data_IF_981603884253
#
_entry.id   IF_981603884253
#
_cell.length_a   1.000
_cell.length_b   1.000
_cell.length_c   1.000
_cell.angle_alpha   90.00
_cell.angle_beta   90.00
_cell.angle_gamma   90.00
#
_symmetry.space_group_name_H-M   'P 1'
#
loop_
_entity.id
_entity.type
_entity.pdbx_description
1 polymer ?
#
# COMPACT_ATOMS: atom_id res chain seq x y z
N UNK A 1 14.15 1.15 22.64
CA UNK A 1 12.65 1.35 22.47
C UNK A 1 12.54 1.56 21.03
N UNK A 2 13.34 2.76 20.34
CA UNK A 2 13.16 3.19 19.03
C UNK A 2 13.30 2.38 18.00
N UNK A 3 14.68 1.21 18.30
CA UNK A 3 15.09 0.23 17.39
C UNK A 3 15.59 -0.82 18.28
N UNK A 4 14.14 -1.18 18.90
CA UNK A 4 14.35 -2.72 20.07
C UNK A 4 14.19 -3.28 19.88
N UNK A 5 14.80 -4.74 19.91
CA UNK A 5 14.66 -6.22 19.16
C UNK A 5 12.76 -6.13 19.19
N UNK A 6 11.86 -7.19 18.26
CA UNK A 6 10.95 -7.49 18.70
C UNK A 6 10.89 -8.32 20.04
N UNK A 7 9.61 -8.25 20.84
CA UNK A 7 9.57 -8.96 22.05
C UNK A 7 9.89 -8.29 23.48
N UNK A 8 11.03 -6.84 22.96
CA UNK A 8 11.90 -6.13 24.15
C UNK A 8 10.96 -5.40 25.13
N UNK A 9 9.92 -4.77 23.71
CA UNK A 9 9.06 -4.10 25.02
C UNK A 9 7.31 -4.28 24.81
N UNK A 10 6.82 -4.05 25.51
CA UNK A 10 5.29 -4.14 25.12
C UNK A 10 4.55 -3.40 24.08
N UNK A 11 4.11 -4.46 23.57
CA UNK A 11 3.57 -4.03 21.72
C UNK A 11 2.31 -3.34 21.58
N UNK A 12 2.16 -2.54 21.32
CA UNK A 12 0.96 -1.53 21.23
C UNK A 12 -0.31 -2.22 20.93
N UNK A 13 -0.06 -3.52 20.31
CA UNK A 13 -1.89 -3.87 19.88
C UNK A 13 -2.38 -3.78 19.05
N UNK A 14 -3.88 -4.36 18.28
CA UNK A 14 -4.31 -4.01 17.31
C UNK A 14 -5.46 -3.19 17.93
N UNK A 15 -6.55 -2.33 17.62
CA UNK A 15 -7.37 -1.52 18.16
C UNK A 15 -6.98 -0.85 19.66
N UNK A 16 -5.96 -0.72 20.23
CA UNK A 16 -5.47 -0.05 21.48
C UNK A 16 -6.01 1.90 21.31
N UNK A 17 -6.26 2.47 22.44
CA UNK A 17 -5.71 3.91 22.44
C UNK A 17 -4.89 4.56 21.47
N UNK A 18 -3.42 3.61 21.87
CA UNK A 18 -2.76 4.15 21.15
C UNK A 18 -2.85 4.08 19.31
N UNK A 19 -3.41 2.93 19.15
CA UNK A 19 -3.65 2.61 17.71
C UNK A 19 -4.43 3.88 16.69
N UNK A 20 -5.38 3.70 18.35
CA UNK A 20 -6.68 4.98 17.18
C UNK A 20 -5.70 6.82 17.79
N UNK A 21 -5.06 6.81 18.19
CA UNK A 21 -4.44 8.07 18.23
C UNK A 21 -3.57 8.37 16.97
N UNK A 22 -2.31 7.51 16.87
CA UNK A 22 -1.97 7.12 15.54
C UNK A 22 -3.04 7.49 14.63
N UNK A 23 -4.09 6.81 14.21
CA UNK A 23 -4.81 6.35 13.37
C UNK A 23 -4.90 8.17 13.03
N UNK A 24 -5.94 8.86 14.21
CA UNK A 24 -6.52 9.92 13.89
C UNK A 24 -5.25 11.01 13.60
N UNK A 25 -4.46 10.59 13.88
CA UNK A 25 -3.13 11.78 13.70
C UNK A 25 -2.50 11.80 12.14
N UNK A 26 -2.46 10.53 11.65
CA UNK A 26 -2.18 10.09 10.23
C UNK A 26 -3.28 10.78 9.09
N UNK A 27 -4.54 10.96 9.84
CA UNK A 27 -5.28 11.14 8.79
C UNK A 27 -5.90 12.50 8.71
N UNK A 28 -5.71 12.88 9.94
CA UNK A 28 -5.48 14.48 9.96
C UNK A 28 -3.85 14.97 9.24
N UNK A 29 -3.14 14.34 9.13
CA UNK A 29 -1.75 14.95 8.47
C UNK A 29 -2.14 14.70 7.10
N UNK A 30 -2.76 13.97 6.45
CA UNK A 30 -3.19 13.79 5.25
C UNK A 30 -4.24 14.34 4.91
N UNK A 31 -4.99 14.92 5.43
CA UNK A 31 -6.15 16.12 4.84
C UNK A 31 -5.24 17.43 5.23
N UNK A 32 -4.07 17.68 5.85
CA UNK A 32 -3.34 18.80 6.14
C UNK A 32 -2.60 18.87 5.03
N UNK A 33 -1.93 17.67 4.59
CA UNK A 33 -0.92 17.50 2.81
C UNK A 33 -1.76 18.03 1.84
N UNK A 34 -2.93 17.44 2.02
CA UNK A 34 -3.84 17.65 0.68
C UNK A 34 -4.67 19.19 0.62
N UNK A 35 -4.72 19.50 1.64
CA UNK A 35 -5.52 21.26 1.97
C UNK A 35 -4.03 21.88 1.44
N UNK A 36 -3.03 22.09 1.66
CA UNK A 36 -1.43 22.89 1.71
C UNK A 36 -0.89 22.36 0.08
N UNK A 37 -0.88 21.29 -0.42
CA UNK A 37 -0.97 21.04 -1.84
C UNK A 37 -1.78 21.74 -2.37
N UNK A 38 -1.11 23.21 -3.41
CA UNK A 38 -2.39 23.76 -3.98
C UNK A 38 -1.46 23.25 -5.47
N UNK A 39 -1.26 22.40 -6.16
CA UNK A 39 -0.90 22.46 -7.81
C UNK A 39 -2.28 21.82 -8.54
N UNK A 40 -2.21 22.43 -9.96
CA UNK A 40 -2.79 21.34 -10.86
C UNK A 40 -1.97 21.78 -12.16
N UNK A 41 -0.76 21.59 -12.02
CA UNK A 41 0.32 21.51 -13.06
C UNK A 41 0.66 19.62 -12.37
N UNK A 42 0.35 18.88 -13.84
CA UNK A 42 1.23 17.70 -13.47
C UNK A 42 2.65 17.36 -13.85
N UNK A 43 3.02 18.24 -13.79
CA UNK A 43 4.95 18.28 -13.89
C UNK A 43 5.07 18.17 -12.50
N UNK A 44 4.46 19.49 -11.51
CA UNK A 44 4.42 19.48 -9.67
C UNK A 44 4.03 18.16 -9.42
N UNK A 45 2.86 17.37 -9.37
CA UNK A 45 2.94 16.12 -8.89
C UNK A 45 3.73 15.21 -9.57
N UNK A 46 3.86 15.55 -10.59
CA UNK A 46 5.22 14.32 -10.68
C UNK A 46 6.58 14.27 -10.12
N UNK A 47 6.99 15.48 -10.08
CA UNK A 47 8.10 16.36 -8.94
C UNK A 47 7.55 15.73 -7.20
N UNK A 48 6.29 15.85 -6.89
CA UNK A 48 5.85 15.24 -5.59
C UNK A 48 5.74 14.03 -5.51
N UNK A 49 5.21 13.31 -6.62
CA UNK A 49 5.76 11.49 -6.90
C UNK A 49 7.05 10.66 -6.84
N UNK A 50 7.78 11.61 -7.12
CA UNK A 50 9.59 11.63 -7.25
C UNK A 50 9.90 11.70 -5.39
N UNK A 51 9.83 12.68 -5.22
CA UNK A 51 10.45 13.04 -4.09
C UNK A 51 9.58 12.15 -2.83
N UNK A 52 8.57 12.11 -2.91
CA UNK A 52 7.95 11.20 -1.76
C UNK A 52 8.23 9.73 -2.29
N UNK A 53 8.60 9.25 -3.94
CA UNK A 53 9.29 7.60 -3.89
C UNK A 53 10.21 7.93 -3.41
N UNK A 54 11.32 8.60 -3.32
CA UNK A 54 12.72 8.63 -2.88
C UNK A 54 12.53 8.49 -1.13
N UNK A 55 11.71 9.50 -0.47
CA UNK A 55 11.69 9.15 0.74
C UNK A 55 11.03 7.54 0.75
N UNK A 56 10.31 7.04 0.54
CA UNK A 56 9.48 6.19 0.95
C UNK A 56 11.01 4.89 0.77
N UNK A 57 11.57 4.76 -0.79
CA UNK A 57 12.72 4.06 -0.27
C UNK A 57 13.74 4.57 0.73
N UNK A 58 13.80 5.25 1.25
CA UNK A 58 15.17 5.55 1.93
C UNK A 58 14.22 4.87 3.82
N UNK A 59 13.00 5.19 3.82
CA UNK A 59 12.36 4.71 5.08
C UNK A 59 12.57 2.84 4.64
N UNK A 60 12.44 2.39 3.68
CA UNK A 60 12.30 1.29 3.79
C UNK A 60 13.72 0.90 3.81
N UNK A 61 14.98 1.14 3.03
CA UNK A 61 16.25 0.47 3.36
C UNK A 61 16.53 0.57 4.78
N UNK A 62 16.31 1.52 5.25
CA UNK A 62 16.21 1.53 6.75
C UNK A 62 15.35 0.59 7.91
N UNK A 63 14.40 0.18 7.29
CA UNK A 63 13.65 -0.86 7.63
C UNK A 63 14.30 -2.08 7.38
N UNK A 64 14.83 -2.45 6.07
CA UNK A 64 15.36 -3.42 6.09
C UNK A 64 17.26 -4.13 6.87
N UNK A 65 17.56 -2.64 6.59
CA UNK A 65 19.13 -2.51 7.75
C UNK A 65 18.35 -3.33 9.18
N UNK A 66 17.70 -2.67 9.23
CA UNK A 66 16.99 -2.38 11.33
C UNK A 66 17.06 -4.10 10.79
N UNK A 67 16.24 -4.82 10.15
CA UNK A 67 15.71 -6.02 10.24
C UNK A 67 16.56 -7.18 10.03
N UNK A 68 17.94 -6.53 9.21
CA UNK A 68 18.73 -7.20 8.94
C UNK A 68 20.03 -7.63 9.83
N UNK A 69 19.83 -6.38 10.61
CA UNK A 69 21.39 -6.28 11.93
C UNK A 69 20.52 -6.46 13.47
N UNK A 70 19.62 -5.92 13.62
CA UNK A 70 18.68 -5.82 15.07
C UNK A 70 17.34 -6.95 15.18
N UNK A 71 16.72 -6.59 13.89
CA UNK A 71 15.40 -7.21 13.80
C UNK A 71 15.41 -8.92 14.03
N UNK A 72 15.05 -9.18 12.54
CA UNK A 72 14.96 -10.67 12.41
C UNK A 72 15.28 -11.29 11.06
N UNK A 73 16.91 -11.36 10.91
CA UNK A 73 17.19 -11.75 9.40
C UNK A 73 16.88 -13.02 9.22
N UNK A 74 16.22 -14.05 9.90
CA UNK A 74 16.15 -15.28 9.81
C UNK A 74 14.30 -15.56 8.66
N UNK A 75 13.44 -14.09 9.12
CA UNK A 75 12.22 -14.06 8.80
C UNK A 75 12.38 -12.70 7.48
N UNK A 76 12.28 -14.05 6.51
CA UNK A 76 12.17 -12.88 4.69
C UNK A 76 11.29 -12.36 4.26
N UNK A 77 9.93 -12.39 5.19
CA UNK A 77 8.71 -11.69 5.26
C UNK A 77 9.65 -10.48 6.24
N UNK A 78 10.00 -9.59 6.64
CA UNK A 78 10.63 -8.84 7.39
C UNK A 78 11.32 -7.86 6.64
N UNK A 79 12.03 -7.92 5.47
CA UNK A 79 12.99 -7.35 4.52
C UNK A 79 12.79 -7.29 3.29
N UNK A 80 11.99 -8.17 2.71
CA UNK A 80 12.17 -8.43 1.44
C UNK A 80 11.17 -7.38 0.67
N UNK A 81 10.89 -6.43 0.13
CA UNK A 81 9.61 -5.24 -0.10
C UNK A 81 8.86 -6.08 -1.34
N UNK A 82 8.10 -7.23 -1.35
CA UNK A 82 7.22 -7.78 -1.72
C UNK A 82 5.94 -7.72 -1.23
N UNK A 83 5.48 -7.22 -0.76
CA UNK A 83 4.14 -6.97 -0.01
C UNK A 83 3.23 -5.84 -1.04
N UNK A 84 1.90 -6.00 -0.99
CA UNK A 84 1.30 -5.68 -1.79
C UNK A 84 1.52 -4.23 -1.52
N UNK A 85 1.66 -3.40 -0.41
CA UNK A 85 2.01 -2.22 -0.19
C UNK A 85 3.17 -1.81 -0.56
N UNK A 86 4.22 -2.61 -0.55
CA UNK A 86 5.32 -2.21 -0.88
C UNK A 86 5.56 -2.10 -2.75
N UNK A 87 4.32 -2.37 -2.98
CA UNK A 87 4.38 -2.23 -4.54
C UNK A 87 3.97 -0.39 -4.92
N UNK A 88 3.92 0.01 -3.76
CA UNK A 88 4.52 1.57 -4.09
C UNK A 88 5.47 1.96 -4.55
N UNK A 89 6.39 1.43 -4.01
CA UNK A 89 7.83 2.07 -4.31
C UNK A 89 8.20 1.37 -5.89
N UNK A 90 7.63 0.74 -6.09
CA UNK A 90 8.07 0.11 -7.79
C UNK A 90 6.90 0.79 -8.69
N UNK A 91 5.72 1.11 -7.99
CA UNK A 91 5.41 2.01 -8.96
C UNK A 91 5.63 3.83 -8.75
N UNK A 92 5.90 3.97 -7.86
CA UNK A 92 6.82 5.32 -7.57
C UNK A 92 7.84 5.53 -8.73
N UNK A 93 8.56 4.83 -9.09
CA UNK A 93 9.93 4.97 -9.93
C UNK A 93 9.14 4.71 -11.23
N UNK A 94 8.23 3.49 -11.10
CA UNK A 94 7.14 4.16 -12.86
C UNK A 94 6.56 5.20 -13.13
N UNK A 95 5.70 5.57 -12.21
CA UNK A 95 5.30 6.71 -12.64
C UNK A 95 6.68 8.14 -12.32
N UNK A 96 7.30 8.03 -11.92
CA UNK A 96 7.83 9.07 -12.07
C UNK A 96 9.12 9.67 -13.04
N UNK A 97 9.94 8.03 -13.21
CA UNK A 97 10.87 8.28 -14.47
C UNK A 97 10.51 7.82 -15.35
N UNK A 98 9.57 6.34 -15.46
CA UNK A 98 9.27 6.08 -16.50
C UNK A 98 8.43 7.03 -17.53
N UNK A 99 8.35 6.09 -19.03
CA UNK A 99 7.35 6.83 -20.25
C UNK A 99 5.99 5.82 -20.66
N UNK A 100 5.81 6.77 -21.55
CA UNK A 100 4.47 5.84 -22.24
C UNK A 100 3.58 4.96 -20.97
N UNK A 101 3.54 3.44 -21.50
CA UNK A 101 3.01 2.31 -20.87
C UNK A 101 3.57 2.23 -19.27
N UNK A 102 4.78 2.23 -19.04
CA UNK A 102 5.51 2.22 -18.01
C UNK A 102 4.92 2.68 -16.84
N UNK A 103 4.92 4.66 -17.05
CA UNK A 103 4.10 5.37 -16.41
C UNK A 103 3.14 5.48 -16.08
N UNK A 104 2.03 4.94 -17.09
CA UNK A 104 0.88 4.40 -16.85
C UNK A 104 0.73 3.17 -15.89
N UNK A 105 1.27 2.57 -16.08
CA UNK A 105 1.37 1.46 -15.18
C UNK A 105 1.50 2.01 -13.42
N UNK A 106 2.44 2.54 -13.53
CA UNK A 106 2.98 3.54 -12.03
C UNK A 106 1.48 4.34 -11.46
N UNK A 107 1.35 5.08 -12.59
CA UNK A 107 0.50 6.38 -12.47
C UNK A 107 -1.30 5.36 -11.79
N UNK A 108 -1.48 4.33 -12.31
CA UNK A 108 -3.13 3.58 -12.55
C UNK A 108 -2.95 3.17 -11.01
N UNK A 109 -1.66 1.88 -10.80
CA UNK A 109 -1.36 1.55 -9.00
C UNK A 109 -1.37 2.60 -7.87
N UNK A 110 -1.07 3.99 -7.95
CA UNK A 110 -0.45 4.75 -7.02
C UNK A 110 -2.40 5.78 -7.16
N UNK A 111 -2.88 5.45 -8.40
CA UNK A 111 -4.55 5.91 -8.11
C UNK A 111 -5.54 5.49 -7.50
N UNK A 112 -4.98 3.92 -7.12
CA UNK A 112 -5.88 3.18 -6.69
C UNK A 112 -5.67 1.61 -5.82
N UNK A 113 -5.00 1.53 -6.30
CA UNK A 113 -4.26 0.32 -5.37
C UNK A 113 -3.56 0.39 -3.38
N UNK A 114 -2.68 1.56 -4.21
CA UNK A 114 -2.45 2.47 -2.94
C UNK A 114 -3.71 2.71 -2.07
N UNK A 115 -4.48 3.31 -2.59
CA UNK A 115 -5.47 3.81 -1.63
C UNK A 115 -5.76 2.73 -1.06
N UNK A 116 -6.60 1.87 -1.61
CA UNK A 116 -6.90 0.48 -0.82
C UNK A 116 -5.92 -0.21 0.07
N UNK A 117 -4.60 -0.18 0.04
CA UNK A 117 -3.06 -0.93 0.08
C UNK A 117 -3.29 0.14 1.66
N UNK A 118 -3.35 1.21 1.55
CA UNK A 118 -3.31 2.21 3.02
C UNK A 118 -4.31 2.69 3.70
N UNK A 119 -5.72 2.22 3.19
CA UNK A 119 -7.04 2.56 4.53
C UNK A 119 -6.45 1.00 4.88
N UNK A 120 -6.55 -0.23 4.51
CA UNK A 120 -6.50 -1.43 5.01
C UNK A 120 -5.70 -1.21 5.91
N UNK A 121 -4.37 -1.25 5.24
CA UNK A 121 -3.25 -1.59 6.69
C UNK A 121 -3.64 0.12 7.83
N UNK A 122 -4.11 0.93 7.38
CA UNK A 122 -4.51 1.59 8.63
C UNK A 122 -5.42 1.33 9.89
N UNK A 123 -6.45 0.37 9.30
CA UNK A 123 -7.79 -0.08 10.00
C UNK A 123 -6.88 -1.88 10.49
N UNK A 124 -5.89 -2.25 9.60
CA UNK A 124 -5.55 -3.68 10.32
C UNK A 124 -3.90 -3.72 10.29
N UNK A 125 -3.14 -2.66 11.03
CA UNK A 125 -2.09 -2.31 11.00
C UNK A 125 -1.00 -3.89 11.47
N UNK A 126 -1.67 -5.44 11.24
CA UNK A 126 -0.96 -6.62 11.82
C UNK A 126 0.71 -6.47 11.71
N UNK A 127 1.11 -6.23 10.97
CA UNK A 127 2.48 -6.23 10.45
C UNK A 127 3.47 -5.56 11.48
N UNK A 128 2.49 -4.72 12.60
CA UNK A 128 3.58 -3.42 13.25
C UNK A 128 3.04 -3.59 14.31
N UNK A 129 2.14 -3.22 14.33
CA UNK A 129 1.39 -2.89 16.04
C UNK A 129 1.37 -3.96 16.80
N UNK A 130 0.92 -5.23 16.55
CA UNK A 130 0.89 -6.35 17.11
C UNK A 130 2.82 -6.89 17.97
N UNK A 131 3.57 -6.70 16.92
CA UNK A 131 4.97 -6.92 17.34
C UNK A 131 5.73 -5.61 18.45
N UNK A 132 5.41 -4.45 18.07
CA UNK A 132 5.87 -3.20 18.33
C UNK A 132 5.39 -2.52 18.99
N UNK A 133 6.18 -1.84 19.90
CA UNK A 133 5.23 -0.45 20.77
C UNK A 133 5.05 0.95 19.82
N UNK A 134 4.49 1.47 19.92
CA UNK A 134 4.10 2.51 19.06
C UNK A 134 5.19 3.25 18.43
N UNK A 135 6.01 4.33 19.32
CA UNK A 135 7.19 4.69 19.16
C UNK A 135 8.23 4.31 18.85
N UNK A 136 8.07 2.62 18.52
CA UNK A 136 9.35 1.61 17.36
C UNK A 136 9.20 2.45 16.20
N UNK A 137 10.05 2.44 15.28
CA UNK A 137 10.97 2.98 13.87
C UNK A 137 9.68 2.33 12.93
N UNK A 138 9.57 0.11 13.14
CA UNK A 138 8.39 0.07 12.23
C UNK A 138 7.50 0.39 12.27
N UNK A 139 6.61 0.90 13.60
CA UNK A 139 5.28 1.08 13.89
C UNK A 139 4.82 2.62 13.61
N UNK A 140 6.14 3.72 13.44
CA UNK A 140 5.96 4.87 12.97
C UNK A 140 6.52 5.03 11.63
N UNK A 141 7.13 4.32 10.80
CA UNK A 141 7.05 3.74 9.39
C UNK A 141 6.24 3.64 8.79
N UNK A 142 5.26 2.74 9.41
CA UNK A 142 4.71 1.96 8.73
C UNK A 142 3.36 2.57 8.81
N UNK A 143 3.06 3.62 9.37
CA UNK A 143 1.81 4.93 9.56
C UNK A 143 1.93 5.82 8.77
N UNK A 144 3.90 6.17 8.24
CA UNK A 144 3.72 7.29 7.45
C UNK A 144 3.28 6.76 6.19
N UNK A 145 4.17 5.65 5.85
CA UNK A 145 4.38 4.97 4.73
C UNK A 145 2.55 4.83 3.85
N UNK A 146 2.05 4.36 4.38
CA UNK A 146 0.90 3.48 4.54
C UNK A 146 -0.41 5.35 4.01
N UNK A 147 -0.05 6.29 4.92
CA UNK A 147 -0.76 7.32 5.43
C UNK A 147 -0.09 8.14 3.66
N UNK A 148 1.14 8.26 3.31
CA UNK A 148 1.67 8.29 1.91
C UNK A 148 0.52 7.64 0.96
N UNK A 149 0.87 6.58 0.95
CA UNK A 149 -0.29 5.56 0.03
C UNK A 149 -1.26 6.23 -0.25
N UNK A 150 -1.97 6.71 0.61
CA UNK A 150 -3.54 7.06 1.11
C UNK A 150 -3.49 8.98 0.09
N UNK A 151 -2.44 9.43 0.82
CA UNK A 151 -2.17 10.43 0.11
C UNK A 151 -1.61 11.00 -1.50
N UNK A 152 -0.66 9.93 -1.58
CA UNK A 152 -0.65 10.17 -3.51
C UNK A 152 -1.92 9.84 -4.07
N UNK A 153 -2.67 8.78 -3.67
CA UNK A 153 -3.47 8.32 -4.65
C UNK A 153 -4.80 9.73 -4.12
N UNK A 154 -5.51 10.37 -3.63
CA UNK A 154 -5.43 11.41 -3.09
C UNK A 154 -5.33 12.38 -4.16
N UNK A 155 -4.21 12.65 -3.99
CA UNK A 155 -3.63 13.87 -4.62
C UNK A 155 -3.95 13.45 -6.34
N UNK A 156 -3.38 12.32 -6.48
CA UNK A 156 -3.45 11.92 -8.19
C UNK A 156 -5.04 12.37 -8.73
N UNK A 157 -6.12 11.68 -7.66
CA UNK A 157 -7.33 12.07 -8.17
C UNK A 157 -7.67 13.70 -8.22
N UNK A 158 -7.62 14.02 -6.81
CA UNK A 158 -8.08 15.39 -6.72
C UNK A 158 -7.20 16.02 -8.19
N UNK A 159 -6.12 16.05 -8.22
CA UNK A 159 -5.63 16.71 -9.68
C UNK A 159 -5.75 16.69 -11.20
N UNK A 160 -6.60 15.19 -11.00
CA UNK A 160 -6.96 14.72 -12.64
C UNK A 160 -5.98 14.68 -12.99
N UNK A 161 -4.26 14.28 -12.44
CA UNK A 161 -3.35 13.88 -12.91
C UNK A 161 -3.17 12.84 -14.40
N UNK A 162 -4.13 12.43 -13.81
CA UNK A 162 -4.69 11.15 -14.77
C UNK A 162 -5.85 10.98 -15.06
N UNK A 163 -6.52 10.57 -15.97
CA UNK A 163 -7.98 10.10 -15.80
C UNK A 163 -7.79 8.63 -16.29
N UNK A 164 -8.77 7.74 -15.10
CA UNK A 164 -8.96 6.28 -15.36
C UNK A 164 -10.11 5.83 -15.83
N UNK A 165 -9.30 5.12 -16.80
CA UNK A 165 -10.96 4.15 -17.72
C UNK A 165 -10.20 2.71 -17.48
N UNK A 166 -12.00 1.95 -17.88
CA UNK A 166 -11.76 0.83 -17.49
C UNK A 166 -10.93 -0.18 -17.84
N UNK A 167 -10.20 0.11 -19.00
CA UNK A 167 -9.01 -0.56 -19.80
C UNK A 167 -7.73 -0.56 -18.83
N UNK A 168 -7.56 0.61 -18.03
CA UNK A 168 -6.27 0.18 -17.34
C UNK A 168 -6.40 -0.50 -15.97
N UNK A 169 -7.58 -1.20 -16.15
CA UNK A 169 -7.37 -2.83 -15.52
C UNK A 169 -6.57 -3.68 -15.40
N UNK A 170 -5.77 -3.82 -17.03
CA UNK A 170 -5.16 -4.05 -17.92
C UNK A 170 -3.69 -3.91 -17.22
N UNK A 171 -3.11 -2.62 -16.85
CA UNK A 171 -1.83 -2.10 -16.09
C UNK A 171 -2.08 -2.55 -15.09
N UNK A 172 -2.71 -2.21 -14.24
CA UNK A 172 -3.17 -2.86 -12.67
C UNK A 172 -3.12 -4.00 -12.63
N UNK A 173 -4.01 -5.20 -13.29
CA UNK A 173 -3.62 -6.48 -13.18
C UNK A 173 -2.67 -7.23 -13.80
N UNK A 174 -1.87 -6.54 -14.43
CA UNK A 174 -0.54 -6.90 -15.69
C UNK A 174 0.20 -7.10 -14.45
N UNK A 175 1.01 -6.05 -13.89
CA UNK A 175 1.77 -5.35 -13.07
C UNK A 175 1.55 -5.85 -11.36
N UNK A 176 0.42 -5.74 -10.85
CA UNK A 176 0.05 -7.11 -10.14
C UNK A 176 0.62 -8.15 -9.73
N UNK A 177 0.45 -9.12 -11.37
CA UNK A 177 0.18 -10.58 -11.06
C UNK A 177 2.26 -10.75 -11.13
N UNK A 178 2.90 -9.60 -12.16
CA UNK A 178 4.05 -9.77 -12.30
C UNK A 178 4.88 -9.83 -10.87
N UNK A 179 4.36 -8.87 -9.92
CA UNK A 179 4.93 -9.07 -8.89
C UNK A 179 4.38 -10.26 -7.85
N UNK A 180 3.34 -10.60 -8.26
CA UNK A 180 2.46 -11.75 -7.33
C UNK A 180 3.26 -13.05 -7.62
N UNK A 181 3.64 -13.48 -8.67
CA UNK A 181 4.98 -14.48 -9.32
C UNK A 181 6.30 -14.13 -8.84
N UNK A 182 6.66 -13.37 -8.65
CA UNK A 182 8.21 -13.02 -8.23
C UNK A 182 7.96 -13.27 -6.73
N UNK A 183 6.80 -12.35 -6.05
CA UNK A 183 6.48 -13.61 -4.39
C UNK A 183 6.21 -14.85 -4.28
N UNK A 184 5.53 -15.34 -5.14
CA UNK A 184 5.36 -17.22 -5.47
C UNK A 184 6.59 -17.59 -5.63
N UNK A 185 7.62 -17.30 -5.87
CA UNK A 185 8.96 -17.72 -6.35
C UNK A 185 9.78 -17.87 -5.07
N UNK A 186 9.96 -16.83 -4.29
CA UNK A 186 10.35 -16.00 -3.10
C UNK A 186 9.81 -16.90 -2.10
N UNK A 187 8.12 -16.82 -2.62
CA UNK A 187 7.71 -18.26 -0.68
C UNK A 187 7.63 -19.40 -1.22
N UNK A 188 7.62 -19.69 -2.27
CA UNK A 188 8.25 -21.25 -2.52
C UNK A 188 9.30 -21.82 -2.14
N UNK A 189 10.99 -20.77 -2.11
CA UNK A 189 12.21 -21.23 -2.33
C UNK A 189 12.24 -20.95 -0.33
N UNK A 190 11.73 -19.95 0.40
CA UNK A 190 11.87 -19.89 1.24
C UNK A 190 11.10 -20.04 2.91
N UNK A 191 9.65 -20.75 2.46
CA UNK A 191 8.72 -20.66 2.84
C UNK A 191 8.12 -19.72 3.53
N UNK A 192 8.11 -18.26 2.53
CA UNK A 192 7.97 -17.30 3.23
C UNK A 192 6.11 -16.95 2.68
N UNK A 193 5.72 -15.72 2.83
CA UNK A 193 4.67 -15.66 3.12
C UNK A 193 4.04 -14.50 2.42
N UNK A 194 4.67 -13.84 1.52
CA UNK A 194 4.95 -12.38 0.63
C UNK A 194 3.49 -12.18 0.11
N UNK A 195 2.98 -11.02 0.09
CA UNK A 195 1.61 -10.75 -0.33
C UNK A 195 0.61 -11.30 0.38
N UNK A 196 0.66 -12.44 1.02
CA UNK A 196 -0.39 -13.07 1.53
C UNK A 196 -1.02 -14.35 0.89
N UNK A 197 -0.52 -14.38 0.26
CA UNK A 197 -1.07 -15.44 -1.36
C UNK A 197 -0.33 -16.67 -1.00
N UNK A 198 0.31 -17.19 0.11
CA UNK A 198 0.77 -18.50 0.12
C UNK A 198 0.77 -19.82 1.35
N UNK A 199 0.13 -19.28 2.58
CA UNK A 199 -0.39 -19.53 3.56
C UNK A 199 -1.44 -18.63 4.28
N UNK A 200 -1.91 -19.40 5.00
CA UNK A 200 -2.82 -18.91 6.27
C UNK A 200 -2.14 -17.67 6.81
N UNK A 201 -2.91 -16.75 6.88
CA UNK A 201 -3.02 -15.90 8.03
C UNK A 201 -3.81 -15.51 8.75
N UNK A 202 -3.63 -16.39 10.17
CA UNK A 202 -4.73 -16.27 11.52
C UNK A 202 -5.12 -14.65 11.69
N UNK A 203 -6.22 -15.08 12.01
CA UNK A 203 -6.98 -13.64 12.99
C UNK A 203 -7.20 -13.03 11.98
N UNK A 204 -7.55 -12.89 10.31
CA UNK A 204 -7.47 -12.43 9.45
C UNK A 204 -8.73 -12.19 8.19
N UNK A 205 -9.14 -11.62 7.63
CA UNK A 205 -9.99 -12.08 6.58
C UNK A 205 -9.22 -12.91 5.19
N UNK A 206 -8.24 -13.05 5.18
CA UNK A 206 -7.07 -14.04 4.56
C UNK A 206 -7.32 -15.12 4.92
N UNK A 207 -7.63 -15.59 6.31
CA UNK A 207 -7.68 -17.18 6.75
C UNK A 207 -8.66 -17.32 6.73
N UNK A 208 -10.42 -16.08 6.59
CA UNK A 208 -11.61 -16.56 5.96
C UNK A 208 -11.80 -17.59 4.43
N UNK A 209 -10.91 -16.50 3.89
CA UNK A 209 -10.64 -16.75 2.46
C UNK A 209 -9.59 -18.28 1.91
N UNK A 210 -9.14 -18.33 2.82
CA UNK A 210 -8.47 -19.56 3.29
C UNK A 210 -8.98 -20.92 3.41
N UNK A 211 -10.06 -20.60 4.20
CA UNK A 211 -10.57 -21.83 4.92
C UNK A 211 -11.68 -22.26 3.83
N UNK A 212 -12.13 -21.26 3.16
CA UNK A 212 -13.30 -21.15 2.41
C UNK A 212 -12.96 -22.09 0.80
N UNK A 213 -11.50 -21.71 0.24
CA UNK A 213 -10.96 -21.94 -0.95
C UNK A 213 -9.95 -22.92 -1.11
N UNK A 214 -9.29 -23.30 0.08
CA UNK A 214 -8.68 -24.74 0.16
C UNK A 214 -7.26 -24.51 -0.64
N UNK A 215 -7.36 -25.39 -1.77
CA UNK A 215 -6.14 -25.47 -2.76
C UNK A 215 -5.94 -24.53 -3.53
N UNK A 216 -7.37 -23.87 -3.63
CA UNK A 216 -7.41 -22.77 -5.02
C UNK A 216 -7.11 -21.17 -3.72
N UNK A 217 -6.72 -21.55 -2.70
CA UNK A 217 -6.63 -20.06 -1.94
C UNK A 217 -5.34 -19.33 -2.85
N UNK A 218 -4.21 -19.71 -3.19
CA UNK A 218 -3.47 -18.88 -4.29
C UNK A 218 -3.85 -17.91 -5.16
N UNK A 219 -3.91 -18.89 -6.40
CA UNK A 219 -4.75 -18.80 -7.58
C UNK A 219 -6.11 -17.48 -6.82
N UNK A 220 -7.08 -17.42 -6.18
CA UNK A 220 -8.01 -16.40 -5.79
C UNK A 220 -7.81 -15.62 -5.14
N UNK A 221 -6.47 -15.66 -3.98
CA UNK A 221 -6.20 -14.60 -3.61
C UNK A 221 -5.06 -13.30 -4.28
N UNK A 222 -4.22 -14.02 -5.58
CA UNK A 222 -4.09 -13.47 -6.68
C UNK A 222 -4.55 -12.45 -7.25
N UNK A 223 -6.24 -13.18 -8.09
CA UNK A 223 -7.60 -12.65 -8.59
C UNK A 223 -8.10 -11.43 -7.71
N UNK A 224 -8.49 -11.68 -6.22
CA UNK A 224 -9.26 -10.74 -5.65
C UNK A 224 -8.21 -9.44 -5.61
N UNK A 225 -6.97 -9.73 -5.54
CA UNK A 225 -6.20 -8.45 -5.39
C UNK A 225 -5.81 -7.92 -6.12
N UNK A 226 -5.89 -8.47 -7.89
CA UNK A 226 -5.32 -8.02 -9.19
C UNK A 226 -6.69 -7.09 -10.05
N UNK A 227 -7.95 -7.64 -9.31
CA UNK A 227 -8.93 -7.02 -9.86
C UNK A 227 -9.81 -6.15 -8.56
N UNK A 228 -10.19 -6.70 -7.35
CA UNK A 228 -11.18 -5.51 -6.47
C UNK A 228 -10.54 -4.66 -6.28
N UNK A 229 -8.98 -3.88 -5.69
CA UNK A 229 -8.48 -2.47 -5.41
C UNK A 229 -8.67 -1.68 -6.21
N UNK A 230 -8.53 -2.06 -7.97
CA UNK A 230 -9.09 -1.38 -9.45
C UNK A 230 -10.23 -0.96 -9.30
N UNK A 231 -11.26 -1.84 -9.00
CA UNK A 231 -12.83 -1.60 -9.40
C UNK A 231 -13.78 -0.74 -8.55
N UNK A 232 -12.77 -0.83 -6.83
CA UNK A 232 -13.47 -0.19 -6.11
C UNK A 232 -12.96 1.43 -6.11
N UNK A 233 -11.90 1.74 -6.48
CA UNK A 233 -11.78 2.85 -6.81
C UNK A 233 -12.17 3.56 -7.85
N UNK A 234 -12.21 3.09 -9.08
CA UNK A 234 -12.67 3.29 -10.72
C UNK A 234 -14.53 3.05 -10.19
N UNK A 235 -14.91 2.51 -9.68
CA UNK A 235 -16.52 2.61 -9.42
C UNK A 235 -16.42 3.77 -8.84
N UNK A 236 -16.10 4.10 -7.83
CA UNK A 236 -16.31 5.44 -7.21
C UNK A 236 -15.97 6.87 -7.88
N UNK A 237 -15.03 6.56 -8.23
CA UNK A 237 -14.97 8.11 -9.62
C UNK A 237 -16.09 8.02 -10.71
N UNK A 238 -16.32 7.28 -11.16
CA UNK A 238 -17.06 6.76 -12.50
C UNK A 238 -18.83 7.23 -11.45
N UNK A 239 -19.55 6.79 -10.53
CA UNK A 239 -20.49 7.58 -9.65
C UNK A 239 -20.26 9.04 -9.27
N UNK A 240 -19.20 9.62 -9.32
CA UNK A 240 -18.95 10.78 -8.91
C UNK A 240 -19.06 11.66 -10.04
N UNK A 241 -18.61 11.24 -11.32
CA UNK A 241 -18.97 12.23 -12.52
C UNK A 241 -20.24 11.66 -13.13
N UNK A 242 -20.71 10.90 -12.71
CA UNK A 242 -22.28 10.49 -13.11
C UNK A 242 -23.47 11.47 -12.34
N UNK A 243 -22.44 11.84 -11.26
CA UNK A 243 -23.64 12.35 -10.63
C UNK A 243 -23.69 14.32 -10.57
N UNK A 244 -22.33 14.90 -10.60
CA UNK A 244 -21.97 15.86 -11.20
C UNK A 244 -22.58 16.19 -12.38
N UNK A 245 -22.34 15.02 -13.96
CA UNK A 245 -22.93 15.70 -15.13
C UNK A 245 -24.46 15.29 -14.65
N UNK A 246 -25.27 15.12 -13.67
CA UNK A 246 -26.87 15.25 -13.81
C UNK A 246 -26.62 16.59 -13.10
N UNK A 247 -26.47 17.01 -12.10
CA UNK A 247 -26.37 18.10 -11.52
C UNK A 247 -26.30 19.85 -12.48
N UNK A 248 -25.26 19.82 -13.06
CA UNK A 248 -25.26 20.42 -14.61
C UNK A 248 -26.28 20.25 -15.36
N UNK A 249 -27.04 19.75 -15.89
CA UNK A 249 -28.18 19.31 -17.29
C UNK A 249 -29.80 19.42 -16.28
N UNK A 250 -29.57 19.70 -14.86
CA UNK A 250 -31.02 20.28 -14.03
C UNK A 250 -30.98 21.52 -13.60
#
# INVERSE_FOLDING_TARGET
MFFSRPGEYKPCGLFSSQHIIILIITLLLIILALKYTKTNNKEDVRIIIRNITIFCWIMEIIKILFNLCIGNAKNINTYIPLYYCSILLYAGVLSSFGKGKLKRIGDVFLSTGSLIGGITFLVFPTTSLPTYPLFHYISLQSFIYHGIMIYLSLLIIKTNYIELKNKDIIYYSGFFIFISILALIINKIFGSNLMFISQNFPDTIVSLIYNCTGKLFTPIMILIQAILPFYMVYGVLKLKHKGESNAINN
#
